data_IF_132365396247
#
_entry.id   IF_132365396247
#
_cell.length_a   1.000
_cell.length_b   1.000
_cell.length_c   1.000
_cell.angle_alpha   90.00
_cell.angle_beta   90.00
_cell.angle_gamma   90.00
#
_symmetry.space_group_name_H-M   'P 1'
#
loop_
_entity.id
_entity.type
_entity.pdbx_description
1 polymer ?
#
# COMPACT_ATOMS: atom_id res chain seq x y z
N UNK A 1 14.15 22.87 2.37
CA UNK A 1 14.08 23.05 3.82
C UNK A 1 14.53 23.89 4.59
N UNK A 2 15.54 24.01 4.81
CA UNK A 2 16.31 25.10 5.72
C UNK A 2 15.17 26.46 5.34
N UNK A 3 15.36 27.18 4.66
CA UNK A 3 14.19 28.34 4.80
C UNK A 3 12.91 27.95 4.86
N UNK A 4 12.30 26.50 4.78
CA UNK A 4 10.94 26.48 5.30
C UNK A 4 10.89 26.43 6.78
N UNK A 5 11.67 25.88 7.83
CA UNK A 5 12.14 25.75 8.87
C UNK A 5 12.84 27.12 9.65
N UNK A 6 13.10 27.75 9.11
CA UNK A 6 13.55 29.43 9.64
C UNK A 6 12.52 30.22 9.35
N UNK A 7 11.38 29.95 8.80
CA UNK A 7 10.32 30.99 8.75
C UNK A 7 9.04 30.46 9.80
N UNK A 8 9.14 29.01 9.72
CA UNK A 8 8.11 28.39 10.98
C UNK A 8 8.29 28.64 12.64
N UNK A 9 9.97 29.24 12.50
CA UNK A 9 10.67 29.69 13.72
C UNK A 9 10.02 31.47 13.73
N UNK A 10 10.53 32.10 12.41
CA UNK A 10 9.99 33.74 12.75
C UNK A 10 8.77 33.53 13.09
N UNK A 11 7.80 33.34 12.33
CA UNK A 11 6.52 32.87 12.93
C UNK A 11 6.15 32.40 14.49
N UNK A 12 6.88 32.07 15.43
CA UNK A 12 6.97 31.60 16.31
C UNK A 12 6.26 30.49 16.61
N UNK A 13 6.34 29.48 15.57
CA UNK A 13 5.49 28.40 15.04
C UNK A 13 5.66 27.39 15.98
N UNK A 14 4.29 26.29 17.01
CA UNK A 14 4.54 26.07 17.90
C UNK A 14 5.07 24.50 17.42
N UNK A 15 5.91 23.37 17.90
CA UNK A 15 6.30 22.17 17.25
C UNK A 15 5.34 21.04 16.68
N UNK A 16 4.20 21.54 17.17
CA UNK A 16 3.20 20.72 16.54
C UNK A 16 2.52 21.22 14.82
N UNK A 17 2.58 22.70 15.11
CA UNK A 17 2.20 23.30 13.64
C UNK A 17 3.09 23.08 12.59
N UNK A 18 4.47 23.10 12.75
CA UNK A 18 5.43 22.67 12.17
C UNK A 18 5.64 21.53 11.63
N UNK A 19 5.31 20.12 12.56
CA UNK A 19 4.98 18.51 12.61
C UNK A 19 3.71 19.06 11.46
N UNK A 20 2.38 19.15 11.71
CA UNK A 20 1.09 19.27 10.65
C UNK A 20 1.81 19.82 9.41
N UNK A 21 2.14 20.97 9.70
CA UNK A 21 2.06 21.99 8.54
C UNK A 21 3.29 22.03 7.10
N UNK A 22 4.80 21.29 7.83
CA UNK A 22 5.77 21.17 7.60
C UNK A 22 6.43 19.00 7.35
N UNK A 23 6.35 18.95 8.54
CA UNK A 23 6.77 18.01 8.39
C UNK A 23 6.25 16.56 7.50
N UNK A 24 4.94 16.54 8.31
CA UNK A 24 3.97 15.97 8.00
C UNK A 24 3.84 15.60 6.23
N UNK A 25 3.20 16.92 5.82
CA UNK A 25 2.96 17.12 3.73
C UNK A 25 4.30 16.96 3.24
N UNK A 26 5.77 17.46 3.62
CA UNK A 26 6.16 16.84 3.34
C UNK A 26 6.99 15.51 3.29
N UNK A 27 6.61 14.49 4.05
CA UNK A 27 6.76 13.08 4.19
C UNK A 27 5.49 12.39 3.33
N UNK A 28 4.41 12.95 3.10
CA UNK A 28 3.65 12.47 2.53
C UNK A 28 3.70 11.45 1.96
N UNK A 29 4.50 12.27 -0.01
CA UNK A 29 5.28 11.14 -0.61
C UNK A 29 5.46 9.69 -0.33
N UNK A 30 6.73 9.71 0.57
CA UNK A 30 7.45 8.80 1.02
C UNK A 30 6.73 7.85 2.12
N UNK A 31 5.85 8.14 2.74
CA UNK A 31 4.75 7.08 3.29
C UNK A 31 4.21 6.57 2.50
N UNK A 32 3.23 7.63 1.29
CA UNK A 32 2.59 6.57 0.49
C UNK A 32 3.37 5.46 -0.37
N UNK A 33 4.52 5.77 -0.87
CA UNK A 33 5.55 4.67 -1.35
C UNK A 33 5.91 3.31 -0.98
N UNK A 34 5.89 4.03 1.05
CA UNK A 34 6.32 2.82 1.85
C UNK A 34 4.54 1.99 1.86
N UNK A 35 3.42 2.12 1.91
CA UNK A 35 2.38 1.85 1.91
C UNK A 35 2.29 1.11 0.69
N UNK A 36 2.46 1.48 -0.36
CA UNK A 36 2.23 1.00 -1.78
C UNK A 36 3.63 -0.31 -2.03
N UNK A 37 4.46 -0.76 -1.52
CA UNK A 37 4.69 -1.73 -0.98
C UNK A 37 4.91 -2.24 0.06
N UNK A 38 4.19 -1.73 0.95
CA UNK A 38 3.57 -2.23 1.82
C UNK A 38 2.31 -3.04 1.52
N UNK A 39 1.39 -3.13 0.89
CA UNK A 39 0.10 -3.61 0.39
C UNK A 39 0.74 -4.60 -0.42
N UNK A 40 1.58 -4.92 -1.28
CA UNK A 40 2.18 -6.47 -2.01
C UNK A 40 2.22 -7.10 -0.85
N UNK A 41 3.21 -6.54 0.01
CA UNK A 41 4.00 -7.83 1.35
C UNK A 41 2.66 -8.60 2.21
N UNK A 42 1.86 -7.37 2.15
CA UNK A 42 0.86 -7.78 3.03
C UNK A 42 -0.60 -8.63 2.40
N UNK A 43 -0.47 -8.40 0.94
CA UNK A 43 -1.01 -9.36 0.34
C UNK A 43 -0.62 -10.82 0.23
N UNK A 44 0.71 -10.91 0.09
CA UNK A 44 1.66 -12.23 0.01
C UNK A 44 1.80 -13.10 1.06
N UNK A 45 1.20 -11.86 2.13
CA UNK A 45 1.40 -12.47 3.36
C UNK A 45 0.31 -12.95 3.77
N UNK A 46 -0.46 -12.64 3.65
CA UNK A 46 -2.75 -13.35 3.92
C UNK A 46 -2.55 -14.19 2.81
N UNK A 47 -2.19 -14.41 1.92
CA UNK A 47 -2.08 -16.00 0.92
C UNK A 47 -1.35 -16.68 1.86
N UNK A 48 -0.39 -16.12 2.35
CA UNK A 48 0.90 -17.40 2.64
C UNK A 48 -0.04 -17.55 3.89
N UNK A 49 -0.77 -17.28 4.83
CA UNK A 49 -1.17 -17.56 6.21
C UNK A 49 -2.07 -18.46 5.96
N UNK A 50 -3.17 -18.00 4.91
CA UNK A 50 -4.43 -18.59 4.58
C UNK A 50 -3.97 -19.98 3.57
N UNK A 51 -2.72 -20.16 3.34
CA UNK A 51 -2.38 -21.83 2.64
C UNK A 51 -1.93 -22.87 3.29
N UNK A 52 -1.16 -22.23 4.43
CA UNK A 52 -0.73 -23.23 6.68
C UNK A 52 -2.11 -23.00 7.03
N UNK A 53 -2.68 -21.88 7.45
CA UNK A 53 -3.79 -21.83 8.79
C UNK A 53 -4.41 -21.89 8.58
N UNK A 54 -5.55 -21.74 7.19
CA UNK A 54 -6.93 -21.68 6.78
C UNK A 54 -7.70 -23.49 6.81
N UNK A 55 -8.30 -23.75 7.33
CA UNK A 55 -9.01 -25.14 7.37
C UNK A 55 -9.96 -25.10 6.27
N UNK A 56 -10.43 -24.21 5.97
CA UNK A 56 -11.72 -24.01 4.66
C UNK A 56 -12.38 -23.34 3.93
N UNK A 57 -11.23 -21.73 4.25
CA UNK A 57 -11.85 -20.64 3.28
C UNK A 57 -10.17 -19.97 3.13
N UNK A 58 -10.95 -19.49 1.68
CA UNK A 58 -9.38 -18.60 1.45
C UNK A 58 -8.86 -18.60 -0.10
N UNK A 59 -8.43 -17.79 -0.62
CA UNK A 59 -7.50 -18.37 -1.92
C UNK A 59 -6.49 -18.74 -1.91
N UNK A 60 -5.68 -18.95 -0.68
CA UNK A 60 -4.26 -19.78 -0.46
C UNK A 60 -4.85 -21.14 -0.54
N UNK A 61 -6.02 -21.44 0.53
CA UNK A 61 -6.67 -22.55 1.04
C UNK A 61 -6.96 -23.44 -0.73
N UNK A 62 -7.32 -23.19 -1.30
CA UNK A 62 -8.13 -23.35 -2.73
C UNK A 62 -7.21 -23.27 -3.52
N UNK A 63 -5.63 -23.06 -3.70
CA UNK A 63 -5.17 -23.46 -4.46
C UNK A 63 -4.21 -24.65 -3.82
N UNK A 64 -3.74 -24.67 -2.11
CA UNK A 64 -3.24 -25.73 -1.89
C UNK A 64 -4.26 -27.38 -1.90
N UNK A 65 -5.25 -27.36 -1.90
CA UNK A 65 -6.52 -28.46 -1.92
C UNK A 65 -6.79 -28.63 -3.17
N UNK A 66 -6.60 -27.42 -4.50
CA UNK A 66 -6.69 -27.95 -5.82
C UNK A 66 -5.74 -28.83 -6.46
N UNK A 67 -4.49 -28.16 -6.23
CA UNK A 67 -3.44 -28.90 -6.33
C UNK A 67 -3.26 -30.31 -6.00
N UNK A 68 -3.71 -31.21 -4.65
CA UNK A 68 -3.85 -32.08 -4.44
C UNK A 68 -5.07 -32.82 -5.24
N UNK A 69 -6.11 -32.06 -5.84
CA UNK A 69 -7.00 -33.06 -6.69
C UNK A 69 -6.53 -32.91 -8.48
N UNK A 70 -5.12 -32.32 -8.45
CA UNK A 70 -4.78 -31.78 -9.89
C UNK A 70 -5.82 -30.89 -10.49
N UNK A 71 -6.66 -30.52 -9.90
CA UNK A 71 -7.57 -29.48 -10.86
C UNK A 71 -6.80 -28.23 -10.93
N UNK A 72 -5.70 -27.94 -12.15
CA UNK A 72 -4.88 -26.80 -12.44
C UNK A 72 -5.87 -25.72 -13.15
N UNK A 73 -6.72 -26.20 -13.44
CA UNK A 73 -7.94 -24.84 -13.91
C UNK A 73 -8.23 -24.05 -12.78
N UNK A 74 -8.91 -24.30 -11.54
CA UNK A 74 -8.75 -23.66 -10.57
C UNK A 74 -7.45 -22.86 -9.99
N UNK A 75 -6.20 -23.75 -10.25
CA UNK A 75 -5.10 -23.08 -9.31
C UNK A 75 -4.67 -21.94 -10.19
N UNK A 76 -4.65 -21.91 -11.78
CA UNK A 76 -4.97 -20.81 -12.27
C UNK A 76 -5.73 -19.44 -12.64
N UNK A 77 -7.19 -20.17 -12.33
CA UNK A 77 -8.03 -18.90 -12.02
C UNK A 77 -7.63 -18.33 -10.31
N UNK A 78 -7.58 -18.62 -9.57
CA UNK A 78 -7.11 -17.93 -8.22
C UNK A 78 -5.71 -17.46 -8.50
N UNK A 79 -4.72 -17.61 -8.68
CA UNK A 79 -3.34 -16.85 -9.30
C UNK A 79 -4.06 -15.83 -9.88
N UNK A 80 -4.93 -15.62 -11.15
CA UNK A 80 -5.33 -14.70 -11.97
C UNK A 80 -6.52 -13.73 -10.52
N UNK A 81 -7.59 -14.22 -9.92
CA UNK A 81 -7.68 -13.33 -8.96
C UNK A 81 -7.00 -13.02 -8.13
N UNK A 82 -5.89 -12.99 -7.47
CA UNK A 82 -4.77 -12.79 -6.81
C UNK A 82 -4.00 -11.67 -7.39
N UNK A 83 -3.28 -11.96 -8.83
CA UNK A 83 -2.96 -10.94 -9.58
C UNK A 83 -4.19 -8.90 -10.06
N UNK A 84 -4.98 -9.87 -9.86
CA UNK A 84 -6.25 -8.44 -10.16
C UNK A 84 -6.39 -7.68 -8.95
N UNK A 85 -6.91 -9.09 -7.64
CA UNK A 85 -6.66 -8.30 -6.15
C UNK A 85 -5.23 -7.86 -5.59
N UNK A 86 -4.01 -8.06 -5.94
CA UNK A 86 -3.02 -7.51 -5.69
C UNK A 86 -2.58 -5.84 -6.69
N UNK A 87 -2.89 -6.28 -7.86
CA UNK A 87 -3.19 -4.98 -8.74
C UNK A 87 -4.08 -4.04 -8.63
N UNK A 88 -5.53 -4.15 -7.93
CA UNK A 88 -6.46 -3.32 -7.38
C UNK A 88 -6.37 -2.55 -5.77
N UNK A 89 -5.83 -3.67 -5.19
CA UNK A 89 -5.02 -2.98 -3.71
C UNK A 89 -3.88 -1.66 -4.00
N UNK A 90 -3.23 -2.16 -5.05
CA UNK A 90 -1.56 -1.09 -5.26
C UNK A 90 -2.43 0.20 -6.31
N UNK A 91 -3.44 0.11 -6.85
CA UNK A 91 -4.34 1.14 -7.25
C UNK A 91 -4.97 1.78 -6.48
N UNK A 92 -5.72 1.30 -5.83
CA UNK A 92 -6.12 2.06 -4.52
C UNK A 92 -5.53 3.31 -3.80
N UNK A 93 -4.34 2.45 -3.04
CA UNK A 93 -3.24 3.16 -2.26
C UNK A 93 -2.85 3.83 -3.75
N UNK A 94 -2.45 4.06 -5.02
CA UNK A 94 -1.83 4.91 -5.88
C UNK A 94 -2.98 5.92 -6.13
N UNK A 95 -4.29 5.66 -6.11
CA UNK A 95 -5.23 6.96 -6.29
C UNK A 95 -5.56 7.87 -5.08
N UNK A 96 -5.23 6.87 -3.89
CA UNK A 96 -5.18 8.06 -2.57
C UNK A 96 -4.02 8.92 -2.73
N UNK A 97 -2.94 8.16 -2.75
CA UNK A 97 -1.57 8.94 -2.96
C UNK A 97 -1.49 10.09 -4.01
N UNK A 98 -2.41 9.69 -5.39
CA UNK A 98 -2.45 11.00 -6.41
C UNK A 98 -3.21 12.58 -5.42
N UNK A 99 -4.49 12.03 -4.84
CA UNK A 99 -5.34 12.83 -4.33
C UNK A 99 -5.01 13.65 -2.99
N UNK A 100 -3.94 12.95 -2.45
CA UNK A 100 -3.44 13.53 -0.95
C UNK A 100 -2.21 14.31 -1.72
N UNK A 101 -1.33 14.10 -2.60
CA UNK A 101 -0.16 14.44 -2.76
C UNK A 101 -0.44 15.56 -4.09
N UNK A 102 -1.71 15.84 -4.55
CA UNK A 102 -1.81 16.71 -5.23
C UNK A 102 -0.78 18.26 -5.68
N UNK A 103 -0.31 18.85 -4.71
CA UNK A 103 0.55 19.71 -4.79
C UNK A 103 2.09 19.47 -4.96
N UNK A 104 2.27 18.58 -4.89
CA UNK A 104 3.38 18.51 -5.04
C UNK A 104 4.08 17.77 -6.61
N UNK A 105 5.19 18.80 -6.58
CA UNK A 105 5.71 18.99 -8.34
C UNK A 105 5.92 17.95 -8.80
N UNK A 106 6.29 16.70 -7.98
CA UNK A 106 6.73 15.15 -8.76
C UNK A 106 5.50 14.43 -9.51
N UNK A 107 4.03 14.99 -8.64
CA UNK A 107 2.94 14.73 -9.64
C UNK A 107 2.27 15.96 -10.98
N UNK A 108 3.16 16.74 -11.56
CA UNK A 108 3.11 17.65 -12.13
C UNK A 108 3.55 17.32 -13.50
N UNK A 109 3.38 15.98 -13.97
CA UNK A 109 3.90 15.55 -15.02
C UNK A 109 2.72 15.51 -16.15
#
# INVERSE_FOLDING_TARGET
TAMQRDLMKTYNADPWQAFIKLRLPAAMPFIFNGLKISTTLALIGAIVAEFFGSPTLGMGFRISASIGQLALDMVWAEIVVAAIAGSAFYGIVAIIEKGVTFWHPSQRG
#
